data_IF_024259866848
#
_entry.id   IF_024259866848
#
_cell.length_a   1.000
_cell.length_b   1.000
_cell.length_c   1.000
_cell.angle_alpha   90.00
_cell.angle_beta   90.00
_cell.angle_gamma   90.00
#
_symmetry.space_group_name_H-M   'P 1'
#
loop_
_entity.id
_entity.type
_entity.pdbx_description
1 polymer ?
#
# COMPACT_ATOMS: atom_id res chain seq x y z
N UNK A 1 -10.24 -13.97 90.35
CA UNK A 1 -10.06 -14.64 89.28
C UNK A 1 -10.77 -14.17 87.47
N UNK A 2 -10.51 -13.12 86.80
CA UNK A 2 -10.37 -12.14 86.13
C UNK A 2 -10.12 -12.82 84.54
N UNK A 3 -11.17 -13.01 83.71
CA UNK A 3 -10.82 -13.11 82.23
C UNK A 3 -10.91 -12.01 81.48
N UNK A 4 -10.31 -11.37 80.89
CA UNK A 4 -9.99 -9.89 80.27
C UNK A 4 -10.61 -10.51 78.62
N UNK A 5 -11.72 -10.51 78.37
CA UNK A 5 -11.59 -10.78 76.48
C UNK A 5 -11.74 -9.34 75.65
N UNK A 6 -10.57 -8.89 75.37
CA UNK A 6 -10.45 -8.14 74.32
C UNK A 6 -11.11 -8.46 72.88
N UNK A 7 -11.72 -7.67 72.07
CA UNK A 7 -13.01 -7.46 71.11
C UNK A 7 -11.70 -6.61 70.06
N UNK A 8 -11.46 -7.14 69.36
CA UNK A 8 -10.67 -6.91 67.98
C UNK A 8 -11.82 -6.53 67.06
N UNK A 9 -12.02 -4.99 66.66
CA UNK A 9 -12.63 -4.80 65.63
C UNK A 9 -11.82 -4.48 64.63
N UNK A 10 -12.51 -5.32 63.40
CA UNK A 10 -12.04 -5.47 62.30
C UNK A 10 -12.62 -4.58 61.07
N UNK A 11 -11.26 -3.05 61.00
CA UNK A 11 -11.94 -2.06 60.12
C UNK A 11 -11.56 -2.78 58.70
N UNK A 12 -13.01 -2.63 57.90
CA UNK A 12 -12.60 -3.30 56.80
C UNK A 12 -11.61 -2.41 55.46
N UNK A 13 -11.08 -2.24 54.90
CA UNK A 13 -10.44 -1.07 53.63
C UNK A 13 -11.06 -1.41 52.66
N UNK A 14 -12.20 -0.94 52.08
CA UNK A 14 -12.16 -0.91 51.03
C UNK A 14 -11.30 -0.50 49.92
N UNK A 15 -10.32 -0.94 49.06
CA UNK A 15 -9.64 -0.39 48.10
C UNK A 15 -10.30 -0.76 46.91
N UNK A 16 -10.71 0.65 46.48
CA UNK A 16 -11.16 1.16 44.74
C UNK A 16 -9.92 0.86 43.70
N UNK A 17 -9.82 -0.65 43.47
CA UNK A 17 -8.82 -0.28 42.08
C UNK A 17 -9.42 0.43 40.92
N UNK A 18 -9.13 1.03 40.77
CA UNK A 18 -9.09 2.46 40.09
C UNK A 18 -8.17 1.42 38.38
N UNK A 19 -9.23 0.52 37.32
CA UNK A 19 -8.75 0.14 36.34
C UNK A 19 -8.76 1.08 35.71
N UNK A 20 -7.40 1.94 35.22
CA UNK A 20 -6.93 2.46 34.31
C UNK A 20 -6.75 1.74 32.94
N UNK A 21 -8.21 1.75 32.05
CA UNK A 21 -8.06 1.44 30.43
C UNK A 21 -6.88 2.10 29.70
N UNK A 22 -5.61 1.40 29.41
CA UNK A 22 -4.90 2.43 29.04
C UNK A 22 -5.34 1.54 27.52
N UNK A 23 -5.80 2.43 26.34
CA UNK A 23 -6.65 1.89 25.03
C UNK A 23 -5.04 1.88 24.61
N UNK A 24 -4.59 0.87 23.88
CA UNK A 24 -3.57 0.65 23.25
C UNK A 24 -4.06 0.83 21.84
N UNK A 25 -3.56 2.22 21.41
CA UNK A 25 -4.10 2.54 19.84
C UNK A 25 -2.54 1.71 19.30
N UNK A 26 -3.23 0.38 18.68
CA UNK A 26 -2.14 -0.45 17.84
C UNK A 26 -1.77 0.37 16.34
N UNK A 27 -0.59 1.20 16.99
CA UNK A 27 -0.34 1.91 15.65
C UNK A 27 0.23 1.20 14.55
N UNK A 28 -0.46 1.09 13.44
CA UNK A 28 -0.24 0.09 12.07
C UNK A 28 1.05 0.95 12.27
N UNK A 29 2.34 0.23 12.31
CA UNK A 29 3.57 0.42 11.77
C UNK A 29 3.62 -0.70 10.42
N UNK A 30 3.09 0.31 9.38
CA UNK A 30 3.53 -0.33 8.16
C UNK A 30 4.62 -0.33 7.66
N UNK A 31 5.04 -0.88 7.15
CA UNK A 31 7.02 -0.73 6.78
C UNK A 31 6.81 -0.12 5.56
N UNK A 32 7.41 1.21 5.38
CA UNK A 32 7.67 1.95 4.43
C UNK A 32 8.07 0.96 3.57
N UNK A 33 7.58 1.31 2.23
CA UNK A 33 8.16 0.67 1.05
C UNK A 33 9.58 0.70 0.48
N UNK A 34 9.71 -1.15 0.31
CA UNK A 34 11.20 -0.87 0.06
C UNK A 34 11.33 -0.28 -1.39
N UNK A 35 12.95 -0.13 -1.34
CA UNK A 35 13.43 0.41 -2.53
C UNK A 35 13.89 -0.96 -3.96
N UNK A 36 13.57 -0.51 -4.99
CA UNK A 36 13.78 -1.43 -5.99
C UNK A 36 14.85 -0.81 -6.89
N UNK A 37 15.82 -1.82 -6.83
CA UNK A 37 16.51 -1.35 -7.75
C UNK A 37 16.42 -1.94 -9.20
N UNK A 38 16.38 -1.38 -10.29
CA UNK A 38 16.84 -1.76 -11.70
C UNK A 38 17.05 -2.95 -12.29
N UNK A 39 18.38 -3.10 -11.48
CA UNK A 39 18.62 -4.47 -11.98
C UNK A 39 18.26 -5.46 -11.32
N UNK A 40 17.24 -5.44 -9.95
CA UNK A 40 16.95 -6.34 -9.84
C UNK A 40 15.59 -6.70 -10.51
N UNK A 41 15.04 -6.35 -11.38
CA UNK A 41 13.81 -6.42 -12.18
C UNK A 41 13.99 -7.55 -12.97
N UNK A 42 13.24 -8.49 -13.14
CA UNK A 42 13.64 -9.48 -14.09
C UNK A 42 12.02 -10.30 -14.03
N UNK A 43 11.81 -10.90 -15.52
CA UNK A 43 10.91 -11.53 -15.72
C UNK A 43 11.55 -12.93 -15.09
N UNK A 44 10.47 -13.88 -14.58
CA UNK A 44 9.97 -15.12 -13.68
C UNK A 44 8.93 -15.89 -13.81
N UNK A 45 8.05 -15.53 -14.88
CA UNK A 45 7.04 -16.19 -15.20
C UNK A 45 6.91 -16.40 -16.66
N UNK A 46 6.03 -16.99 -17.64
CA UNK A 46 5.93 -17.52 -19.12
C UNK A 46 5.09 -15.66 -19.68
N UNK A 47 3.96 -15.11 -18.88
CA UNK A 47 3.48 -13.93 -19.06
C UNK A 47 4.11 -12.68 -18.53
N UNK A 48 4.29 -11.69 -18.52
CA UNK A 48 4.61 -10.72 -17.84
C UNK A 48 4.11 -9.44 -18.77
N UNK A 49 3.57 -8.59 -18.12
CA UNK A 49 3.11 -7.15 -18.36
C UNK A 49 3.36 -6.32 -17.22
N UNK A 50 3.66 -5.11 -18.36
CA UNK A 50 3.67 -3.82 -17.28
C UNK A 50 2.42 -2.97 -17.58
N UNK A 51 1.44 -2.49 -16.75
CA UNK A 51 0.24 -1.21 -16.77
C UNK A 51 1.20 -0.12 -16.47
N UNK A 52 1.11 0.67 -17.35
CA UNK A 52 1.27 2.18 -17.19
C UNK A 52 0.53 3.19 -16.52
N UNK A 53 0.46 3.53 -15.06
CA UNK A 53 -0.12 5.02 -14.38
C UNK A 53 0.29 6.01 -14.37
N UNK A 54 0.39 6.81 -15.84
CA UNK A 54 0.77 8.16 -15.53
C UNK A 54 0.14 9.13 -14.96
N UNK A 55 -1.44 8.97 -15.34
CA UNK A 55 -2.37 10.02 -15.92
C UNK A 55 -3.12 9.61 -14.46
N UNK A 56 -3.79 10.61 -13.91
CA UNK A 56 -4.73 10.94 -12.42
C UNK A 56 -6.57 10.80 -12.47
N UNK A 57 -6.66 10.23 -13.48
CA UNK A 57 -7.91 10.82 -14.16
C UNK A 57 -8.94 8.51 -12.79
N UNK A 58 -9.65 9.10 -12.14
CA UNK A 58 -10.24 8.06 -11.21
C UNK A 58 -11.02 6.69 -12.03
N UNK A 59 -11.60 7.62 -13.52
CA UNK A 59 -12.50 6.19 -13.88
C UNK A 59 -11.02 5.80 -14.61
N UNK A 60 -10.05 5.83 -15.50
CA UNK A 60 -9.15 5.35 -16.14
C UNK A 60 -8.31 4.44 -14.97
N UNK A 61 -8.16 4.93 -13.83
CA UNK A 61 -8.22 3.69 -12.34
C UNK A 61 -8.66 2.61 -12.34
N UNK A 62 -9.82 2.80 -12.35
CA UNK A 62 -10.97 2.39 -12.29
C UNK A 62 -11.13 1.10 -13.04
N UNK A 63 -10.75 1.40 -14.56
CA UNK A 63 -10.38 0.93 -16.03
C UNK A 63 -9.42 0.08 -15.85
N UNK A 64 -8.12 0.48 -15.23
CA UNK A 64 -6.87 -0.19 -15.25
C UNK A 64 -7.32 -1.40 -14.44
N UNK A 65 -7.50 -1.62 -13.24
CA UNK A 65 -8.15 -2.56 -12.16
C UNK A 65 -8.52 -3.53 -12.60
N UNK A 66 -10.04 -3.24 -13.37
CA UNK A 66 -10.69 -4.12 -14.47
C UNK A 66 -10.00 -4.82 -15.23
N UNK A 67 -9.44 -4.12 -16.00
CA UNK A 67 -8.60 -4.74 -17.32
C UNK A 67 -7.48 -5.95 -16.45
N UNK A 68 -6.81 -5.47 -15.49
CA UNK A 68 -5.69 -6.38 -14.79
C UNK A 68 -6.13 -7.77 -14.11
N UNK A 69 -7.73 -7.84 -13.45
CA UNK A 69 -8.74 -8.32 -13.22
C UNK A 69 -9.09 -9.54 -14.39
N UNK A 70 -9.77 -8.91 -15.24
CA UNK A 70 -9.73 -9.53 -16.50
C UNK A 70 -8.44 -10.34 -17.23
N UNK A 71 -7.24 -9.81 -17.40
CA UNK A 71 -5.91 -10.56 -17.16
C UNK A 71 -5.27 -11.65 -16.55
N UNK A 72 -5.48 -11.50 -15.34
CA UNK A 72 -5.35 -12.89 -14.08
C UNK A 72 -5.98 -13.58 -14.70
N UNK A 73 -7.53 -13.30 -14.88
CA UNK A 73 -8.12 -14.71 -14.93
C UNK A 73 -8.26 -15.27 -15.88
N UNK A 74 -7.68 -14.93 -17.09
CA UNK A 74 -7.49 -15.79 -17.79
C UNK A 74 -6.54 -16.57 -18.06
N UNK A 75 -5.74 -16.72 -17.22
CA UNK A 75 -4.55 -17.36 -16.09
C UNK A 75 -4.60 -18.21 -15.21
N UNK A 76 -6.25 -17.95 -15.05
CA UNK A 76 -7.11 -18.64 -13.46
C UNK A 76 -6.12 -18.05 -12.71
N UNK A 77 -5.97 -16.81 -12.39
CA UNK A 77 -4.93 -16.20 -11.08
C UNK A 77 -3.62 -17.04 -10.84
N UNK A 78 -3.10 -17.56 -12.05
CA UNK A 78 -1.52 -18.41 -11.26
C UNK A 78 -0.43 -17.43 -11.36
N UNK A 79 0.02 -17.02 -10.39
CA UNK A 79 1.35 -16.56 -10.23
C UNK A 79 2.46 -16.97 -10.63
N UNK A 80 2.45 -18.27 -10.83
CA UNK A 80 3.49 -18.75 -11.33
C UNK A 80 3.75 -18.78 -13.18
N UNK A 81 2.53 -18.55 -13.60
CA UNK A 81 2.47 -18.44 -14.94
C UNK A 81 2.33 -16.89 -15.70
N UNK A 82 1.28 -16.06 -14.99
CA UNK A 82 1.32 -14.79 -15.18
C UNK A 82 1.96 -13.43 -14.22
N UNK A 83 2.93 -12.60 -14.39
CA UNK A 83 3.12 -11.44 -13.48
C UNK A 83 3.04 -9.96 -14.52
N UNK A 84 1.75 -9.22 -12.89
CA UNK A 84 1.32 -7.79 -13.22
C UNK A 84 2.30 -7.06 -13.02
N UNK A 85 2.40 -6.25 -13.28
CA UNK A 85 3.48 -5.12 -12.81
C UNK A 85 2.97 -3.12 -13.27
N UNK A 86 2.26 -2.85 -12.11
CA UNK A 86 2.12 -1.26 -12.38
C UNK A 86 2.91 -0.25 -12.28
N UNK A 87 3.15 0.62 -13.24
CA UNK A 87 4.69 1.47 -13.02
C UNK A 87 3.78 2.63 -13.35
N UNK A 88 4.06 3.72 -11.92
CA UNK A 88 3.06 4.50 -11.33
C UNK A 88 4.37 5.73 -10.73
N UNK A 89 3.75 7.15 -12.23
CA UNK A 89 4.55 8.24 -11.80
C UNK A 89 3.68 9.16 -12.18
N UNK A 90 4.15 10.84 -12.24
CA UNK A 90 3.47 11.54 -12.61
C UNK A 90 1.89 11.78 -11.82
N UNK A 91 0.58 11.97 -12.15
CA UNK A 91 -0.75 12.40 -11.40
C UNK A 91 -1.01 11.24 -10.99
N UNK A 92 -0.62 10.11 -11.65
CA UNK A 92 -0.96 8.10 -10.64
C UNK A 92 -0.63 8.35 -9.32
N UNK A 93 0.67 8.54 -9.23
CA UNK A 93 0.73 8.79 -7.91
C UNK A 93 -0.21 8.58 -6.46
N UNK A 94 -1.09 9.60 -6.68
CA UNK A 94 -2.21 10.44 -5.65
C UNK A 94 -2.91 9.02 -5.76
N UNK A 95 -3.17 8.10 -6.36
CA UNK A 95 -3.83 6.89 -5.70
C UNK A 95 -3.23 6.32 -4.57
N UNK A 96 -1.69 5.98 -4.64
CA UNK A 96 -1.05 5.76 -3.96
C UNK A 96 -0.57 6.65 -2.39
N UNK A 97 -1.42 7.77 -2.33
CA UNK A 97 -0.75 8.17 -0.89
C UNK A 97 -1.98 8.18 0.13
N UNK A 98 -1.44 8.25 1.47
CA UNK A 98 -2.61 8.04 2.77
C UNK A 98 -3.36 9.60 2.34
N UNK A 99 -2.50 10.75 2.38
CA UNK A 99 -2.92 12.20 2.61
C UNK A 99 -2.36 12.77 1.37
N UNK A 100 -3.28 13.43 0.59
CA UNK A 100 -3.45 14.21 -0.11
C UNK A 100 -2.93 15.92 0.31
N UNK A 101 -3.24 16.64 1.60
CA UNK A 101 -2.91 17.83 1.61
C UNK A 101 -1.21 17.62 1.50
N UNK A 102 -1.35 19.54 1.27
CA UNK A 102 0.06 19.66 0.35
C UNK A 102 0.49 19.32 -1.00
N UNK A 103 0.01 18.42 -1.65
CA UNK A 103 0.18 17.92 -2.84
C UNK A 103 -0.05 18.30 -3.70
N UNK A 104 -0.15 18.78 -5.09
CA UNK A 104 -0.91 19.30 -6.20
C UNK A 104 -2.48 19.02 -6.24
N UNK A 105 -2.32 17.33 -5.91
CA UNK A 105 -4.08 16.83 -5.61
C UNK A 105 -4.80 16.90 -4.77
N UNK A 106 -4.45 18.15 -3.57
CA UNK A 106 -4.64 18.22 -2.29
C UNK A 106 -6.26 18.50 -2.62
N UNK A 107 -6.77 19.15 -3.24
CA UNK A 107 -8.62 18.95 -3.69
C UNK A 107 -9.33 17.72 -4.52
N UNK A 108 -8.36 16.94 -4.77
CA UNK A 108 -8.92 15.95 -5.42
C UNK A 108 -9.40 15.19 -4.29
N UNK A 109 -11.02 14.49 -4.62
CA UNK A 109 -11.50 13.47 -4.07
C UNK A 109 -11.51 11.97 -4.46
N UNK A 110 -11.05 10.91 -4.05
CA UNK A 110 -10.64 9.55 -4.46
C UNK A 110 -11.30 8.70 -4.22
N UNK A 111 -12.52 8.27 -4.65
CA UNK A 111 -13.00 6.97 -4.06
C UNK A 111 -12.13 5.89 -3.15
N UNK A 112 -11.88 5.51 -2.10
CA UNK A 112 -11.29 4.82 -1.36
C UNK A 112 -10.97 3.14 -2.12
N UNK A 113 -12.42 2.92 -2.51
CA UNK A 113 -12.86 1.87 -2.88
C UNK A 113 -12.09 1.35 -4.47
N UNK A 114 -11.26 2.30 -4.78
CA UNK A 114 -10.46 1.77 -6.04
C UNK A 114 -9.00 1.45 -5.23
N UNK A 115 -8.64 2.11 -4.62
CA UNK A 115 -7.64 1.39 -3.71
C UNK A 115 -7.60 -0.11 -2.68
N UNK A 116 -8.83 -0.27 -2.44
CA UNK A 116 -9.27 -1.03 -2.30
C UNK A 116 -9.46 -2.57 -3.11
N UNK A 117 -10.21 -2.11 -4.06
CA UNK A 117 -9.83 -3.29 -5.59
C UNK A 117 -8.33 -3.21 -6.10
N UNK A 118 -8.15 -2.56 -6.33
CA UNK A 118 -6.56 -2.48 -6.36
C UNK A 118 -5.68 -4.03 -5.39
N UNK A 119 -5.87 -3.30 -3.78
CA UNK A 119 -5.11 -3.96 -2.98
C UNK A 119 -5.76 -5.78 -3.14
N UNK A 120 -7.10 -6.02 -3.77
CA UNK A 120 -7.81 -7.11 -3.97
C UNK A 120 -6.55 -8.00 -5.63
N UNK A 121 -5.90 -7.00 -5.70
CA UNK A 121 -5.21 -7.64 -6.87
C UNK A 121 -3.91 -8.79 -6.34
N UNK A 122 -3.22 -7.88 -5.84
CA UNK A 122 -1.99 -7.81 -5.29
C UNK A 122 -1.73 -9.83 -4.42
N UNK A 123 -2.98 -10.13 -3.64
CA UNK A 123 -2.51 -11.51 -3.19
C UNK A 123 -2.81 -12.63 -4.64
N UNK A 124 -2.42 -11.76 -5.84
CA UNK A 124 -2.35 -12.30 -7.29
C UNK A 124 -0.84 -12.35 -7.45
N UNK A 125 0.19 -11.23 -6.76
CA UNK A 125 0.88 -10.97 -6.83
C UNK A 125 1.64 -10.03 -7.87
N UNK A 126 0.27 -9.46 -8.19
CA UNK A 126 0.18 -7.75 -8.89
C UNK A 126 1.07 -6.30 -7.11
N UNK A 127 1.97 -5.82 -8.24
CA UNK A 127 2.77 -5.02 -7.15
C UNK A 127 2.75 -3.94 -8.32
N UNK A 128 3.06 -2.48 -7.34
CA UNK A 128 3.45 -1.24 -7.88
C UNK A 128 4.52 -0.03 -7.52
N UNK A 129 5.21 -0.34 -8.63
CA UNK A 129 6.15 0.83 -8.37
C UNK A 129 5.98 1.84 -8.70
N UNK A 130 6.65 2.91 -7.79
CA UNK A 130 6.42 4.05 -7.45
C UNK A 130 7.64 5.51 -7.76
N UNK A 131 7.54 5.95 -8.71
CA UNK A 131 8.58 6.88 -9.27
C UNK A 131 9.24 8.04 -7.92
N UNK A 132 10.38 7.66 -7.81
CA UNK A 132 10.95 8.49 -6.53
C UNK A 132 10.95 9.84 -7.39
N UNK A 133 11.44 10.23 -9.22
CA UNK A 133 11.22 11.19 -9.38
C UNK A 133 10.31 12.05 -9.33
N UNK A 134 9.08 11.44 -9.40
CA UNK A 134 7.70 12.04 -8.89
C UNK A 134 7.94 12.75 -7.96
N UNK A 135 8.21 12.19 -6.87
CA UNK A 135 7.94 12.29 -5.29
C UNK A 135 8.72 13.72 -5.52
N UNK A 136 9.80 13.61 -5.76
CA UNK A 136 11.00 14.94 -5.74
C UNK A 136 10.37 16.18 -6.59
N UNK A 137 10.16 16.06 -7.83
CA UNK A 137 9.53 17.17 -8.65
C UNK A 137 8.58 17.55 -8.21
N UNK A 138 7.41 17.01 -7.73
CA UNK A 138 5.85 17.23 -7.10
C UNK A 138 6.38 17.85 -5.43
N UNK A 139 7.55 17.78 -5.14
CA UNK A 139 8.02 18.17 -3.21
C UNK A 139 6.91 17.43 -2.59
N UNK A 140 6.94 15.78 -2.56
CA UNK A 140 5.74 14.90 -2.17
C UNK A 140 6.89 14.34 -1.20
N UNK A 141 6.46 14.15 0.14
CA UNK A 141 6.99 13.76 1.51
C UNK A 141 6.66 12.29 1.20
N UNK A 142 8.10 10.94 0.96
CA UNK A 142 7.63 9.77 0.89
C UNK A 142 7.12 9.20 1.55
N UNK A 143 7.05 9.39 2.58
CA UNK A 143 6.27 9.02 4.41
C UNK A 143 4.39 9.61 3.68
N UNK A 144 4.10 9.72 3.29
CA UNK A 144 2.32 10.19 2.85
C UNK A 144 2.36 8.78 1.72
N UNK A 145 3.08 8.05 1.69
CA UNK A 145 3.05 6.53 0.96
C UNK A 145 2.09 5.73 1.60
N UNK A 146 0.83 4.98 1.08
CA UNK A 146 0.79 3.76 1.81
C UNK A 146 1.81 3.28 1.82
N UNK A 147 1.52 2.22 3.18
CA UNK A 147 2.80 1.63 3.61
C UNK A 147 2.50 0.13 3.29
N UNK A 148 1.64 -0.15 2.40
CA UNK A 148 1.83 -2.17 1.91
C UNK A 148 2.86 -2.78 1.28
N UNK A 149 3.19 -4.04 1.89
CA UNK A 149 4.18 -4.44 1.43
C UNK A 149 4.48 -4.78 -0.79
N UNK A 150 3.22 -4.86 -1.04
CA UNK A 150 3.51 -4.65 -2.62
C UNK A 150 4.23 -3.26 -3.31
N UNK A 151 3.87 -1.99 -2.76
CA UNK A 151 4.71 -1.38 -2.77
C UNK A 151 5.76 -0.93 -3.19
N UNK A 152 6.96 -0.69 -4.21
CA UNK A 152 8.38 -0.31 -3.95
C UNK A 152 8.55 0.96 -4.57
N UNK A 153 9.55 1.51 -4.10
CA UNK A 153 10.10 2.80 -4.75
C UNK A 153 11.09 2.30 -6.14
N UNK A 154 10.74 2.99 -7.23
CA UNK A 154 12.06 3.12 -8.34
C UNK A 154 12.66 4.36 -8.49
N UNK A 155 13.75 4.09 -8.61
CA UNK A 155 14.53 5.35 -9.30
C UNK A 155 14.16 6.27 -10.38
N UNK A 156 12.88 6.03 -11.22
CA UNK A 156 12.27 6.35 -12.45
C UNK A 156 11.54 5.66 -12.87
N UNK A 157 10.40 6.07 -13.54
CA UNK A 157 9.14 5.46 -13.55
C UNK A 157 8.94 5.51 -15.17
N UNK A 158 9.63 6.40 -15.73
CA UNK A 158 9.99 5.97 -17.18
C UNK A 158 11.20 5.39 -17.33
N UNK A 159 12.36 5.22 -17.20
CA UNK A 159 13.32 3.98 -16.66
C UNK A 159 13.08 2.81 -16.42
N UNK A 160 11.88 2.73 -15.36
CA UNK A 160 11.43 1.51 -14.51
C UNK A 160 10.36 0.93 -16.37
N UNK A 161 9.88 1.46 -17.29
CA UNK A 161 9.20 1.10 -17.86
C UNK A 161 10.11 0.50 -19.38
N UNK A 162 11.18 1.42 -19.38
CA UNK A 162 11.83 0.64 -20.48
C UNK A 162 12.54 -0.33 -20.19
N UNK A 163 12.97 -0.41 -18.88
CA UNK A 163 13.37 -1.95 -18.21
C UNK A 163 13.07 -3.24 -17.99
N UNK A 164 11.71 -3.09 -17.93
CA UNK A 164 11.10 -3.80 -17.88
C UNK A 164 10.50 -4.44 -19.65
N UNK A 165 10.53 -3.56 -20.47
CA UNK A 165 10.42 -4.20 -21.79
C UNK A 165 11.67 -4.83 -22.24
N UNK A 166 13.01 -4.68 -21.73
CA UNK A 166 13.57 -5.15 -22.49
C UNK A 166 14.07 -6.21 -21.46
N UNK A 167 13.49 -6.48 -20.31
CA UNK A 167 13.79 -7.66 -19.87
C UNK A 167 12.35 -8.55 -20.46
N UNK A 168 11.65 -8.42 -21.28
CA UNK A 168 10.50 -8.89 -22.21
C UNK A 168 9.15 -9.06 -21.07
N UNK A 169 8.83 -7.42 -20.36
CA UNK A 169 7.33 -7.29 -20.12
C UNK A 169 7.08 -7.08 -21.42
N UNK A 170 5.51 -7.51 -21.52
CA UNK A 170 4.67 -6.31 -22.60
C UNK A 170 4.18 -5.29 -21.75
N UNK A 171 4.31 -4.40 -22.62
CA UNK A 171 3.44 -2.88 -22.11
C UNK A 171 2.04 -2.93 -22.36
N UNK A 172 1.67 -2.61 -21.41
CA UNK A 172 0.08 -2.17 -21.72
C UNK A 172 -0.34 -0.57 -21.04
N UNK A 173 -1.02 0.22 -21.85
CA UNK A 173 -1.46 1.34 -21.56
C UNK A 173 -2.89 0.98 -21.63
N UNK A 174 -3.50 1.79 -20.67
CA UNK A 174 -5.24 2.05 -20.40
C UNK A 174 -5.57 3.30 -21.27
N UNK A 175 -6.30 3.47 -22.18
CA UNK A 175 -6.38 4.23 -23.04
C UNK A 175 -7.75 5.67 -22.53
#
# INVERSE_FOLDING_TARGET
>A
MSKNRSTTSRRGFLGALAVSGATLAASRAGATPGKLDLAALKKDTDVACLYHLDFGDPQRFGQLITNMNNHLSVYEYDTMRVKLVVVVHSAGLKFFLDDLSGTPWANDKIDPDLYKRFTGLTKFGVEAYLCEITYKRQKIDMAKTKTDSFLKFVPSGVATVAELQTKGYAYLKVG
#
